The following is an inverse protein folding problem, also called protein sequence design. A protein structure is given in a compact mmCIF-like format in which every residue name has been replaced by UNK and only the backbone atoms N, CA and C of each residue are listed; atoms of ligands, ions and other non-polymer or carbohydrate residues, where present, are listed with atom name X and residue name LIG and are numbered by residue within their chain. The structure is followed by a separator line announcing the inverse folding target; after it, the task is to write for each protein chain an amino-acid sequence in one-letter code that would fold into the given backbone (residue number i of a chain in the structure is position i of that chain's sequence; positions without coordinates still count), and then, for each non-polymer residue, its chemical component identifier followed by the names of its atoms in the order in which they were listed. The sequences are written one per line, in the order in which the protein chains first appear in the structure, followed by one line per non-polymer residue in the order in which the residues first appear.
data_IF_625023589432
#
_entry.id   IF_625023589432
#
_cell.length_a   1.000
_cell.length_b   1.000
_cell.length_c   1.000
_cell.angle_alpha   90.00
_cell.angle_beta   90.00
_cell.angle_gamma   90.00
#
_symmetry.space_group_name_H-M   'P 1'
#
loop_
_entity.id
_entity.type
_entity.pdbx_description
1 polymer ?
#
# COMPACT_ATOMS: atom_id res chain seq x y z
N UNK A 1 -9.55 0.03 1.94
CA UNK A 1 -9.90 -0.49 2.87
C UNK A 1 -8.73 -2.14 2.90
N UNK A 2 -8.14 -2.91 3.89
CA UNK A 2 -7.54 -4.00 3.52
C UNK A 2 -7.85 -4.97 4.09
N UNK A 3 -8.09 -6.46 3.55
CA UNK A 3 -9.16 -7.72 4.25
C UNK A 3 -7.45 -8.47 4.61
N UNK A 4 -7.83 -9.24 5.05
CA UNK A 4 -6.35 -9.95 5.97
C UNK A 4 -6.87 -11.15 6.67
N UNK A 5 -6.29 -12.45 6.45
CA UNK A 5 -6.39 -13.64 6.79
C UNK A 5 -7.03 -14.42 5.79
N UNK A 6 -7.33 -14.00 4.74
CA UNK A 6 -8.46 -14.79 3.67
C UNK A 6 -7.86 -16.11 3.19
N UNK A 7 -8.24 -17.17 2.86
CA UNK A 7 -7.72 -18.26 2.31
C UNK A 7 -6.91 -18.10 1.43
N UNK A 8 -5.92 -18.45 1.24
CA UNK A 8 -4.98 -18.86 -0.19
C UNK A 8 -4.14 -17.68 -0.23
N UNK A 9 -3.18 -17.57 -1.06
CA UNK A 9 -2.22 -16.77 -1.24
C UNK A 9 -2.24 -15.49 -0.66
N UNK A 10 -2.77 -14.82 -0.74
CA UNK A 10 -3.65 -13.47 -0.84
C UNK A 10 -4.37 -12.72 -0.45
N UNK A 11 -3.82 -11.63 0.55
CA UNK A 11 -4.89 -11.07 1.13
C UNK A 11 -5.73 -9.90 0.02
N UNK A 12 -6.49 -8.66 0.33
CA UNK A 12 -7.12 -8.19 -0.43
C UNK A 12 -7.01 -6.13 0.11
N UNK A 13 -6.73 -5.52 -1.36
CA UNK A 13 -7.48 -4.34 -1.21
C UNK A 13 -9.03 -4.42 -1.85
N UNK A 14 -9.79 -3.61 -0.84
CA UNK A 14 -11.33 -3.75 -1.25
C UNK A 14 -11.70 -2.05 -1.11
N UNK A 15 -12.16 -1.55 -2.69
CA UNK A 15 -12.84 -0.65 -2.44
C UNK A 15 -14.40 -0.59 -2.34
N UNK A 16 -14.84 0.63 -1.57
CA UNK A 16 -16.24 0.54 -1.24
C UNK A 16 -16.79 1.79 -1.29
N UNK A 17 -17.66 2.15 -1.84
CA UNK A 17 -18.69 3.46 -1.80
C UNK A 17 -19.01 3.89 -0.13
N UNK A 18 -18.54 5.05 -0.20
CA UNK A 18 -18.22 5.74 1.58
C UNK A 18 -19.93 5.67 1.97
N UNK A 19 -21.00 6.22 0.87
CA UNK A 19 -22.38 6.41 1.21
C UNK A 19 -23.04 4.97 1.37
N UNK A 20 -23.15 4.07 0.87
CA UNK A 20 -24.15 3.00 0.84
C UNK A 20 -23.16 1.79 1.25
N UNK A 21 -21.69 1.70 1.54
CA UNK A 21 -21.13 0.62 1.92
C UNK A 21 -20.79 -0.38 1.04
N UNK A 22 -21.21 -0.01 -0.38
CA UNK A 22 -21.07 -1.12 -1.59
C UNK A 22 -19.86 -1.59 -2.41
N UNK A 23 -18.83 -2.60 -2.52
CA UNK A 23 -18.25 -3.33 -2.97
C UNK A 23 -18.00 -2.81 -4.10
N UNK A 24 -17.20 -1.90 -4.68
CA UNK A 24 -16.71 -1.64 -6.06
C UNK A 24 -15.82 -2.06 -7.01
N UNK A 25 -14.36 -2.15 -6.05
CA UNK A 25 -13.73 -3.14 -6.96
C UNK A 25 -12.54 -3.87 -5.87
N UNK A 26 -12.04 -5.14 -6.01
CA UNK A 26 -11.14 -5.74 -5.30
C UNK A 26 -10.06 -5.92 -6.04
N UNK A 27 -9.10 -6.12 -5.68
CA UNK A 27 -7.46 -6.80 -6.12
C UNK A 27 -6.73 -7.33 -5.16
N UNK A 28 -5.83 -8.37 -5.28
CA UNK A 28 -5.72 -9.21 -4.80
C UNK A 28 -4.03 -8.51 -4.82
N UNK A 29 -3.21 -8.95 -3.54
CA UNK A 29 -1.97 -7.77 -3.96
C UNK A 29 -0.53 -8.82 -2.56
N UNK A 30 -0.94 -9.65 -2.30
CA UNK A 30 0.00 -10.34 -1.39
C UNK A 30 -0.83 -10.62 -0.38
N UNK A 31 -0.12 -10.73 1.35
CA UNK A 31 -0.68 -11.69 2.72
C UNK A 31 -0.51 -9.93 2.83
N UNK A 32 -0.84 -9.54 4.33
CA UNK A 32 -0.47 -8.77 4.68
C UNK A 32 -0.55 -7.17 4.72
N UNK A 33 -1.11 -6.45 3.84
CA UNK A 33 -1.32 -5.48 2.97
C UNK A 33 -1.45 -4.57 3.63
N UNK A 34 -0.92 -3.13 4.56
CA UNK A 34 -0.88 -1.78 4.64
C UNK A 34 -1.58 -1.06 3.00
N UNK A 35 -2.45 -0.26 3.75
CA UNK A 35 -3.16 1.06 2.47
C UNK A 35 -2.58 2.34 3.48
N UNK A 36 -2.13 3.34 2.06
CA UNK A 36 -1.82 4.54 2.37
C UNK A 36 -2.09 5.21 1.13
N UNK A 37 -3.09 6.31 1.23
CA UNK A 37 -3.11 7.36 0.34
C UNK A 37 -2.98 8.92 0.39
N UNK A 38 -3.60 9.71 -0.24
CA UNK A 38 -3.65 11.22 0.22
C UNK A 38 -4.11 11.94 -1.13
N UNK A 39 -4.80 13.39 -1.02
CA UNK A 39 -5.65 13.82 -1.95
C UNK A 39 -4.93 14.47 -3.00
N UNK A 40 -3.80 14.22 -3.08
CA UNK A 40 -3.11 15.31 -3.98
C UNK A 40 -2.56 14.00 -5.12
N UNK A 41 -2.69 12.96 -5.50
CA UNK A 41 -2.18 11.88 -6.11
C UNK A 41 -3.48 11.22 -6.26
N UNK A 42 -3.26 9.72 -7.17
CA UNK A 42 -4.55 9.29 -8.08
C UNK A 42 -3.87 7.94 -7.49
N UNK A 43 -2.83 7.74 -6.51
CA UNK A 43 -2.38 6.45 -6.33
C UNK A 43 -2.93 6.07 -4.81
N UNK A 44 -2.69 4.47 -4.80
CA UNK A 44 -2.69 3.58 -3.16
C UNK A 44 -1.30 2.75 -3.22
N UNK A 45 -0.80 3.12 -2.20
CA UNK A 45 0.73 2.98 -1.13
C UNK A 45 0.31 1.66 -0.41
N UNK A 46 1.13 0.19 -0.81
CA UNK A 46 1.00 -0.74 -0.20
C UNK A 46 1.86 -1.50 0.15
N UNK A 47 2.96 -1.20 1.42
CA UNK A 47 3.26 -2.04 1.45
C UNK A 47 3.37 -3.54 1.92
N UNK A 48 3.36 -4.64 1.70
CA UNK A 48 3.02 -6.15 1.35
C UNK A 48 3.54 -6.79 2.37
N UNK A 49 3.46 -6.78 3.66
CA UNK A 49 4.37 -7.44 4.85
C UNK A 49 4.71 -8.99 4.34
N UNK A 50 5.90 -9.43 4.24
CA UNK A 50 6.56 -10.19 3.67
C UNK A 50 7.23 -10.29 2.24
N UNK A 51 6.69 -9.39 1.52
CA UNK A 51 7.25 -9.45 0.22
C UNK A 51 8.56 -8.72 -0.11
N UNK A 52 9.00 -8.10 0.35
CA UNK A 52 10.00 -6.89 0.11
C UNK A 52 9.39 -5.87 -0.46
N UNK A 53 8.37 -5.43 -1.48
CA UNK A 53 7.58 -4.53 -1.82
C UNK A 53 6.90 -3.44 -1.10
N UNK A 54 6.57 -2.33 -1.94
CA UNK A 54 5.40 -1.44 -1.89
C UNK A 54 4.85 -1.70 -3.09
N UNK A 55 3.33 -2.44 -3.35
CA UNK A 55 2.56 -2.14 -4.49
C UNK A 55 2.30 -1.20 -4.34
N UNK A 56 2.27 -0.40 -5.85
CA UNK A 56 1.07 0.89 -6.09
C UNK A 56 0.30 0.35 -7.20
N UNK A 57 -1.42 1.40 -6.94
CA UNK A 57 -2.08 0.72 -7.60
C UNK A 57 -2.94 2.22 -7.77
N UNK A 58 -3.44 2.25 -8.62
CA UNK A 58 -4.56 3.76 -9.09
C UNK A 58 -5.65 3.54 -8.22
N UNK A 59 -5.86 4.26 -7.45
CA UNK A 59 -7.28 4.65 -6.72
C UNK A 59 -8.41 4.74 -7.41
N UNK A 60 -8.81 5.09 -8.86
CA UNK A 60 -9.96 4.61 -9.39
C UNK A 60 -10.26 3.48 -9.51
N UNK A 61 -9.43 2.48 -10.21
CA UNK A 61 -10.07 0.96 -10.30
C UNK A 61 -8.93 0.05 -9.67
N UNK A 62 -8.26 0.01 -9.02
CA UNK A 62 -7.24 -0.43 -8.66
C UNK A 62 -6.00 -1.45 -9.56
N UNK A 63 -6.05 -1.10 -10.37
CA UNK A 63 -4.89 -1.32 -11.35
C UNK A 63 -3.92 -1.20 -11.06
N UNK A 64 -2.79 -2.10 -11.46
CA UNK A 64 -1.58 -2.11 -10.94
C UNK A 64 -0.69 -0.96 -11.57
N UNK A 65 0.24 -0.15 -10.94
CA UNK A 65 0.61 1.01 -11.75
C UNK A 65 2.21 0.81 -11.70
N UNK A 66 2.96 0.20 -10.38
CA UNK A 66 4.08 -0.20 -10.19
C UNK A 66 4.30 -0.82 -8.86
N UNK A 67 5.75 -1.41 -8.61
CA UNK A 67 5.65 -2.18 -7.74
C UNK A 67 7.24 -1.86 -7.34
N UNK A 68 7.74 -1.08 -5.81
CA UNK A 68 8.95 -0.42 -5.70
C UNK A 68 9.78 -1.42 -4.43
N UNK A 69 10.72 -2.00 -4.89
CA UNK A 69 11.02 -2.81 -3.69
C UNK A 69 11.69 -2.23 -2.82
N UNK A 70 11.26 -2.56 -1.61
CA UNK A 70 11.68 -2.30 -0.07
C UNK A 70 12.05 -3.38 0.66
N UNK A 71 12.97 -3.46 1.35
CA UNK A 71 13.22 -4.43 2.16
C UNK A 71 11.92 -5.00 3.41
N UNK A 72 11.07 -5.91 3.30
CA UNK A 72 10.67 -5.81 4.70
C UNK A 72 9.43 -4.76 4.94
N UNK A 73 8.99 -4.31 4.19
CA UNK A 73 7.94 -3.27 4.13
C UNK A 73 6.82 -3.50 4.97
N UNK A 74 6.59 -2.40 5.51
CA UNK A 74 5.16 -2.82 6.61
C UNK A 74 4.48 -1.71 7.19
N UNK A 75 5.10 -0.78 7.86
CA UNK A 75 3.69 0.19 7.92
C UNK A 75 4.15 1.24 7.16
N UNK A 76 2.84 1.73 6.78
CA UNK A 76 2.37 3.00 6.09
C UNK A 76 1.98 3.80 6.19
N UNK A 77 2.93 5.48 5.87
CA UNK A 77 2.45 7.00 6.55
C UNK A 77 2.70 7.71 5.09
N UNK A 78 1.52 8.31 5.08
CA UNK A 78 1.69 9.71 3.59
C UNK A 78 1.89 11.21 4.04
N UNK A 79 2.43 11.78 3.71
CA UNK A 79 2.85 13.38 3.82
C UNK A 79 1.14 13.94 3.53
N UNK A 80 0.07 14.61 3.78
CA UNK A 80 -0.96 15.17 3.45
C UNK A 80 -0.43 15.97 1.97
N UNK A 81 0.80 16.42 2.02
CA UNK A 81 1.20 17.35 0.44
C UNK A 81 1.58 16.48 -0.37
N UNK A 82 1.54 15.03 -0.27
CA UNK A 82 2.06 13.96 -1.51
C UNK A 82 2.68 13.92 -2.21
N UNK A 83 4.20 14.63 -1.15
CA UNK A 83 5.54 14.44 -2.21
C UNK A 83 6.15 13.20 -1.58
N UNK A 84 5.80 12.65 -0.35
CA UNK A 84 6.49 11.53 0.69
C UNK A 84 5.83 10.70 0.87
N UNK A 85 6.46 9.28 0.94
CA UNK A 85 5.50 8.07 0.69
C UNK A 85 6.67 7.28 2.28
N UNK A 86 6.27 6.75 3.52
CA UNK A 86 7.11 6.63 4.54
C UNK A 86 6.47 5.38 4.65
N UNK A 87 7.41 3.66 4.30
CA UNK A 87 7.05 3.11 5.13
C UNK A 87 8.44 2.70 5.68
N UNK A 88 7.45 1.67 6.79
CA UNK A 88 9.01 0.96 8.00
C UNK A 88 9.05 -0.51 7.42
N UNK A 89 10.68 -0.98 8.14
CA UNK A 89 11.03 -2.24 8.24
C UNK A 89 10.59 -2.63 9.04
N UNK A 90 9.51 -3.97 9.25
CA UNK A 90 9.75 -4.90 10.32
C UNK A 90 10.35 -5.40 11.02
N UNK A 91 11.47 -5.72 9.96
CA UNK A 91 12.66 -6.60 10.18
C UNK A 91 13.93 -5.64 10.86
N UNK A 92 15.15 -5.86 11.47
CA UNK A 92 15.78 -5.64 11.11
C UNK A 92 16.95 -4.48 12.27
N UNK A 93 15.90 -4.66 13.49
CA UNK A 93 16.28 -4.71 14.55
C UNK A 93 16.25 -2.69 15.09
N UNK A 94 15.76 -2.04 13.83
CA UNK A 94 15.66 -0.38 13.42
C UNK A 94 16.99 0.02 12.45
N UNK A 95 17.78 -0.81 12.54
CA UNK A 95 18.31 -0.37 10.65
C UNK A 95 17.78 -0.52 9.50
N UNK A 96 17.75 0.52 8.95
CA UNK A 96 16.99 1.34 7.70
C UNK A 96 15.52 0.72 8.26
N UNK A 97 15.13 1.70 9.22
CA UNK A 97 14.39 1.08 10.08
C UNK A 97 12.54 2.09 9.21
N UNK A 98 12.79 3.15 8.29
CA UNK A 98 11.95 3.61 8.03
C UNK A 98 12.83 4.10 6.48
N UNK A 99 12.32 3.99 5.17
CA UNK A 99 11.85 4.40 3.75
C UNK A 99 11.15 5.32 3.28
N UNK A 100 11.60 6.62 3.03
CA UNK A 100 11.02 7.91 2.56
C UNK A 100 11.37 7.07 0.87
N UNK A 101 10.10 7.29 0.17
CA UNK A 101 9.91 7.44 -1.23
C UNK A 101 8.86 8.77 -1.66
N UNK A 102 10.17 9.35 -2.79
CA UNK A 102 9.44 10.39 -3.03
C UNK A 102 8.99 9.50 -4.68
N UNK A 103 7.26 10.62 -4.26
CA UNK A 103 6.20 10.38 -5.24
C UNK A 103 6.52 11.10 -6.32
N UNK A 104 7.06 12.48 -6.74
CA UNK A 104 6.94 13.25 -7.41
C UNK A 104 8.11 13.15 -8.61
N UNK A 105 9.72 12.11 -8.14
CA UNK A 105 10.71 11.43 -8.87
C UNK A 105 10.43 10.08 -9.42
N UNK A 106 9.10 9.57 -9.60
CA UNK A 106 9.31 8.18 -10.39
C UNK A 106 9.57 8.17 -11.31
#
# INVERSE_FOLDING_TARGET
VTFLGVEGPNDFVVKYDTRTFKELARKAVGRDPHVSLNDEDDFLYLPVQGSNQVVVLAQEDLSSVNNITVPNAHGAGMRSNGRYFYTTNILGGGKDGLVGIDIFGR
#
